data_IF_741141438638
#
_entry.id   IF_741141438638
#
_cell.length_a   1.000
_cell.length_b   1.000
_cell.length_c   1.000
_cell.angle_alpha   90.00
_cell.angle_beta   90.00
_cell.angle_gamma   90.00
#
_symmetry.space_group_name_H-M   'P 1'
#
loop_
_entity.id
_entity.type
_entity.pdbx_description
1 polymer ?
#
# COMPACT_ATOMS: atom_id res chain seq x y z
N UNK A 1 38.55 55.08 -11.26
CA UNK A 1 38.14 54.47 -10.21
C UNK A 1 39.44 53.11 -10.07
N UNK A 2 40.03 53.31 -8.66
CA UNK A 2 41.08 52.59 -8.58
C UNK A 2 40.85 51.04 -7.98
N UNK A 3 41.83 50.67 -8.51
CA UNK A 3 41.32 48.86 -8.29
C UNK A 3 41.16 48.45 -7.55
N UNK A 4 40.80 49.03 -6.20
CA UNK A 4 40.16 48.71 -4.79
C UNK A 4 38.85 49.05 -5.29
N UNK A 5 38.36 49.61 -5.80
CA UNK A 5 36.77 50.13 -5.91
C UNK A 5 36.37 48.96 -6.60
N UNK A 6 37.10 48.77 -7.62
CA UNK A 6 36.69 47.42 -8.60
C UNK A 6 36.98 45.84 -8.03
N UNK A 7 37.46 45.66 -7.06
CA UNK A 7 37.74 44.78 -5.97
C UNK A 7 36.42 44.56 -4.98
N UNK A 8 36.05 45.87 -4.41
CA UNK A 8 34.51 46.20 -3.53
C UNK A 8 33.64 45.60 -4.78
N UNK A 9 33.31 46.13 -5.96
CA UNK A 9 32.37 46.37 -6.59
C UNK A 9 31.99 44.47 -6.86
N UNK A 10 32.64 44.11 -7.49
CA UNK A 10 32.86 42.40 -7.62
C UNK A 10 32.49 41.61 -6.28
N UNK A 11 33.07 41.64 -5.26
CA UNK A 11 32.69 41.52 -4.37
C UNK A 11 31.20 41.47 -3.79
N UNK A 12 31.01 42.75 -3.88
CA UNK A 12 29.62 43.28 -3.34
C UNK A 12 28.49 42.59 -4.81
N UNK A 13 28.96 42.28 -5.65
CA UNK A 13 28.07 41.79 -6.75
C UNK A 13 27.77 39.75 -6.57
N UNK A 14 29.20 39.30 -6.36
CA UNK A 14 29.10 38.38 -5.68
C UNK A 14 28.29 37.61 -5.29
N UNK A 15 28.00 38.22 -3.64
CA UNK A 15 26.92 38.59 -2.70
C UNK A 15 26.22 38.41 -2.67
N UNK A 16 25.64 39.35 -3.77
CA UNK A 16 24.00 40.14 -3.98
C UNK A 16 23.36 38.73 -4.89
N UNK A 17 24.77 37.76 -5.90
CA UNK A 17 23.60 36.71 -6.57
C UNK A 17 24.34 35.79 -5.84
N UNK A 18 24.46 35.49 -4.96
CA UNK A 18 24.52 34.20 -3.85
C UNK A 18 23.51 34.18 -2.82
N UNK A 19 23.29 35.62 -2.46
CA UNK A 19 21.43 35.41 -1.55
C UNK A 19 20.14 35.74 -2.30
N UNK A 20 20.55 36.27 -3.44
CA UNK A 20 19.57 35.77 -4.86
C UNK A 20 19.27 34.46 -5.45
N UNK A 21 20.59 34.03 -5.26
CA UNK A 21 20.42 32.50 -5.36
C UNK A 21 20.06 31.41 -4.42
N UNK A 22 19.89 31.74 -3.23
CA UNK A 22 19.77 31.41 -1.80
C UNK A 22 17.78 31.35 -1.53
N UNK A 23 17.64 32.91 -1.66
CA UNK A 23 16.08 33.57 -1.83
C UNK A 23 15.60 32.50 -2.99
N UNK A 24 16.05 32.19 -4.30
CA UNK A 24 15.66 31.05 -5.51
C UNK A 24 15.91 29.86 -4.88
N UNK A 25 16.87 29.36 -4.60
CA UNK A 25 16.56 27.89 -3.50
C UNK A 25 15.50 27.97 -2.88
N UNK A 26 15.48 28.75 -1.79
CA UNK A 26 14.17 29.02 -0.66
C UNK A 26 12.81 29.00 -0.81
N UNK A 27 12.71 29.60 -2.03
CA UNK A 27 11.52 29.96 -2.84
C UNK A 27 11.01 28.58 -3.39
N UNK A 28 11.87 27.90 -4.96
CA UNK A 28 11.80 26.89 -5.60
C UNK A 28 11.77 25.48 -5.06
N UNK A 29 12.67 25.48 -3.44
CA UNK A 29 12.70 24.21 -2.79
C UNK A 29 11.60 24.32 -1.78
N UNK A 30 10.07 24.24 -1.94
CA UNK A 30 9.46 24.10 -0.84
C UNK A 30 9.81 23.09 0.03
N UNK A 31 9.81 23.91 1.25
CA UNK A 31 9.99 22.83 2.77
C UNK A 31 10.28 21.34 2.68
N UNK A 32 11.06 20.45 2.14
CA UNK A 32 11.12 19.93 2.25
C UNK A 32 10.97 19.33 3.81
N UNK A 33 10.34 19.45 4.75
CA UNK A 33 10.33 18.78 5.58
C UNK A 33 10.53 17.58 5.68
N UNK A 34 11.34 16.71 6.24
CA UNK A 34 11.78 15.63 6.15
C UNK A 34 11.07 14.68 6.32
N UNK A 35 10.27 14.03 5.64
CA UNK A 35 9.29 13.13 5.79
C UNK A 35 9.53 12.27 7.24
N UNK A 36 8.42 12.50 8.19
CA UNK A 36 9.09 11.75 9.44
C UNK A 36 9.28 10.39 8.75
N UNK A 37 10.56 9.89 9.54
CA UNK A 37 10.73 8.63 9.02
C UNK A 37 9.81 7.83 9.54
N UNK A 38 8.98 7.39 8.86
CA UNK A 38 7.84 6.35 9.28
C UNK A 38 8.52 4.90 9.14
N UNK A 39 8.64 4.72 10.44
CA UNK A 39 9.45 2.86 10.87
C UNK A 39 7.55 2.41 10.92
N UNK A 40 7.32 1.49 9.78
CA UNK A 40 6.11 0.31 9.76
C UNK A 40 5.87 -0.21 10.63
N UNK A 41 4.89 0.27 11.36
CA UNK A 41 4.15 -0.71 12.08
C UNK A 41 4.14 -2.00 11.70
N UNK A 42 4.65 -3.06 11.96
CA UNK A 42 4.50 -4.26 11.82
C UNK A 42 3.10 -5.21 12.33
N UNK A 43 2.36 -4.94 11.62
CA UNK A 43 0.94 -6.03 12.33
C UNK A 43 1.67 -7.32 12.63
N UNK A 44 1.47 -7.50 14.12
CA UNK A 44 1.17 -8.90 14.37
C UNK A 44 0.23 -9.87 13.72
N UNK A 45 0.63 -10.99 13.56
CA UNK A 45 -0.43 -12.25 13.25
C UNK A 45 -0.08 -13.56 13.92
N UNK A 46 -1.34 -14.36 13.71
CA UNK A 46 -1.51 -15.65 13.93
C UNK A 46 -2.13 -16.24 13.30
N UNK A 47 -2.31 -17.65 13.22
CA UNK A 47 -3.26 -18.64 12.33
C UNK A 47 -4.40 -18.49 13.17
N UNK A 48 -5.66 -18.85 12.62
CA UNK A 48 -6.68 -19.76 13.31
C UNK A 48 -6.41 -20.59 14.15
N UNK A 49 -6.14 -21.79 13.14
CA UNK A 49 -5.37 -23.27 13.93
C UNK A 49 -4.42 -22.95 15.02
N UNK A 50 -3.73 -21.77 15.26
CA UNK A 50 -2.73 -21.64 16.61
C UNK A 50 -3.45 -20.82 17.77
N UNK A 51 -4.61 -20.37 18.01
CA UNK A 51 -5.18 -19.68 18.49
C UNK A 51 -6.57 -20.82 19.46
N UNK A 52 -6.57 -20.34 21.01
CA UNK A 52 -7.57 -21.04 20.93
C UNK A 52 -9.74 -20.66 20.77
N UNK A 53 -10.18 -21.41 20.96
CA UNK A 53 -11.76 -21.01 20.69
C UNK A 53 -11.68 -19.57 21.01
N UNK A 54 -11.68 -19.78 22.41
CA UNK A 54 -12.08 -18.15 23.36
C UNK A 54 -11.25 -16.95 22.81
N UNK A 55 -10.20 -16.93 22.21
CA UNK A 55 -9.53 -16.03 21.77
C UNK A 55 -10.02 -15.31 20.24
N UNK A 56 -10.46 -16.41 19.46
CA UNK A 56 -10.86 -16.65 18.06
C UNK A 56 -12.55 -15.70 18.16
N UNK A 57 -13.35 -16.29 19.28
CA UNK A 57 -14.18 -15.75 19.66
C UNK A 57 -14.06 -13.99 20.18
N UNK A 58 -13.32 -13.87 20.97
CA UNK A 58 -13.24 -12.40 21.39
C UNK A 58 -12.84 -11.69 20.32
N UNK A 59 -11.90 -12.18 19.50
CA UNK A 59 -11.25 -11.31 17.97
C UNK A 59 -12.50 -11.39 17.24
N UNK A 60 -13.47 -12.33 16.77
CA UNK A 60 -14.53 -12.28 15.74
C UNK A 60 -15.53 -10.69 16.68
N UNK A 61 -15.84 -11.14 17.97
CA UNK A 61 -16.63 -9.94 18.80
C UNK A 61 -16.27 -8.53 18.70
N UNK A 62 -14.91 -8.04 18.06
CA UNK A 62 -14.32 -6.68 17.98
C UNK A 62 -15.15 -5.70 16.78
N UNK A 63 -15.46 -4.63 17.48
CA UNK A 63 -16.39 -4.27 16.28
C UNK A 63 -15.63 -3.11 15.54
N UNK A 64 -15.98 -2.51 14.73
CA UNK A 64 -15.36 -1.68 14.03
C UNK A 64 -14.82 -2.15 12.83
N UNK A 65 -13.84 -3.42 12.51
CA UNK A 65 -12.78 -3.32 11.84
C UNK A 65 -13.21 -3.38 10.29
N UNK A 66 -14.24 -3.48 10.01
CA UNK A 66 -15.06 -3.40 8.51
C UNK A 66 -15.24 -2.16 7.87
N UNK A 67 -14.77 -0.85 8.93
CA UNK A 67 -14.40 0.49 8.30
C UNK A 67 -13.22 0.92 8.39
N UNK A 68 -12.33 -0.02 8.65
CA UNK A 68 -11.11 0.32 8.92
C UNK A 68 -10.38 1.22 7.99
N UNK A 69 -10.33 2.59 7.93
CA UNK A 69 -9.47 3.13 6.83
C UNK A 69 -8.19 2.78 6.99
N UNK A 70 -7.67 2.35 6.04
CA UNK A 70 -5.84 2.42 6.41
C UNK A 70 -5.26 3.52 4.49
N UNK A 71 -4.37 4.25 4.72
CA UNK A 71 -3.83 4.37 3.12
C UNK A 71 -2.37 5.59 4.14
N UNK A 72 -2.22 5.98 3.10
CA UNK A 72 -0.66 7.31 3.75
C UNK A 72 -1.34 8.23 4.55
N UNK A 73 -1.95 8.58 5.01
CA UNK A 73 -2.86 9.59 5.69
C UNK A 73 -2.98 8.84 7.29
N UNK A 74 -3.50 7.88 7.20
CA UNK A 74 -3.87 7.16 8.30
C UNK A 74 -3.71 5.49 7.93
N UNK A 75 -1.85 5.53 8.89
CA UNK A 75 -1.88 4.16 8.55
C UNK A 75 -2.12 3.32 9.61
N UNK A 76 -1.92 2.09 9.42
CA UNK A 76 -1.85 0.88 10.49
C UNK A 76 -1.71 1.18 11.66
N UNK A 77 -2.48 0.72 12.49
CA UNK A 77 -2.19 1.29 14.22
C UNK A 77 -0.81 0.88 14.32
N UNK A 78 -0.27 1.30 15.54
CA UNK A 78 1.04 0.35 15.91
C UNK A 78 0.88 -0.64 17.02
N UNK A 79 -0.08 -1.22 17.20
CA UNK A 79 -0.24 -2.79 17.67
C UNK A 79 -1.34 -3.58 17.34
N UNK A 80 -1.38 -3.52 15.95
CA UNK A 80 -2.50 -4.21 15.56
C UNK A 80 -2.30 -5.76 15.41
N UNK A 81 -3.05 -6.30 15.69
CA UNK A 81 -2.89 -8.09 15.49
C UNK A 81 -3.83 -8.61 14.73
N UNK A 82 -3.88 -9.30 13.83
CA UNK A 82 -4.89 -10.27 13.15
C UNK A 82 -4.54 -11.62 13.32
N UNK A 83 -5.63 -12.23 13.15
CA UNK A 83 -5.58 -13.73 13.14
C UNK A 83 -5.87 -14.00 11.97
N UNK A 84 -5.29 -15.11 11.21
CA UNK A 84 -5.49 -15.08 9.61
C UNK A 84 -5.87 -16.44 9.66
N UNK A 85 -7.19 -16.64 8.17
CA UNK A 85 -7.29 -18.43 7.73
C UNK A 85 -6.27 -18.49 6.90
N UNK A 86 -5.49 -19.91 6.52
CA UNK A 86 -4.86 -19.91 5.43
C UNK A 86 -5.61 -20.48 4.57
N UNK A 87 -5.25 -20.32 2.89
CA UNK A 87 -6.43 -20.91 1.99
C UNK A 87 -5.66 -22.19 1.30
N UNK A 88 -5.87 -22.53 0.10
CA UNK A 88 -5.66 -24.09 -0.34
C UNK A 88 -3.90 -23.07 -0.99
N UNK A 89 -4.28 -21.59 -1.76
CA UNK A 89 -3.11 -21.60 -2.61
C UNK A 89 -1.82 -21.06 -2.03
N UNK A 90 -1.70 -21.42 -0.96
CA UNK A 90 -0.23 -20.19 -0.03
C UNK A 90 -1.01 -18.61 -0.01
N UNK A 91 -1.81 -18.14 0.14
CA UNK A 91 -2.68 -17.23 0.11
C UNK A 91 -2.67 -17.06 1.89
N UNK A 92 -3.54 -16.24 2.25
CA UNK A 92 -4.41 -15.54 3.92
C UNK A 92 -4.90 -14.63 4.21
N UNK A 93 -5.94 -14.74 4.78
CA UNK A 93 -7.08 -13.49 4.78
C UNK A 93 -7.42 -13.62 6.29
N UNK A 94 -7.79 -12.00 6.67
CA UNK A 94 -8.47 -12.24 8.27
C UNK A 94 -9.69 -13.40 7.95
N UNK A 95 -9.70 -14.01 9.07
CA UNK A 95 -10.96 -15.14 9.82
C UNK A 95 -11.77 -14.58 9.43
N UNK A 96 -12.06 -13.14 9.92
CA UNK A 96 -13.64 -12.98 9.51
C UNK A 96 -14.28 -12.78 8.21
N UNK A 97 -12.96 -12.33 7.15
CA UNK A 97 -13.33 -12.23 5.80
C UNK A 97 -14.02 -13.61 5.10
N UNK A 98 -13.18 -14.27 5.86
CA UNK A 98 -13.16 -16.02 4.87
C UNK A 98 -14.59 -16.64 4.14
N UNK A 99 -15.55 -16.06 5.43
CA UNK A 99 -16.57 -17.41 5.20
C UNK A 99 -17.67 -16.36 4.07
N UNK A 100 -17.59 -15.29 4.26
CA UNK A 100 -17.96 -14.52 3.04
C UNK A 100 -17.56 -14.14 1.42
N UNK A 101 -15.56 -14.01 1.82
CA UNK A 101 -14.87 -14.50 0.77
C UNK A 101 -15.24 -15.92 -0.09
N UNK A 102 -15.40 -16.90 0.88
CA UNK A 102 -16.01 -17.84 0.47
C UNK A 102 -17.41 -18.76 -0.29
N UNK A 103 -18.10 -17.53 0.18
CA UNK A 103 -19.63 -18.12 -0.38
C UNK A 103 -19.06 -17.15 -1.49
N UNK A 104 -18.94 -15.59 -1.57
CA UNK A 104 -18.77 -15.30 -3.07
C UNK A 104 -18.38 -15.88 -3.85
N UNK A 105 -17.13 -16.64 -3.47
CA UNK A 105 -16.67 -17.54 -4.62
C UNK A 105 -17.61 -18.71 -5.26
N UNK A 106 -18.19 -19.49 -4.18
CA UNK A 106 -19.16 -20.05 -4.29
C UNK A 106 -20.44 -20.04 -5.48
N UNK A 107 -20.79 -18.79 -5.31
CA UNK A 107 -21.62 -18.23 -5.42
C UNK A 107 -21.46 -17.62 -7.59
N UNK A 108 -19.72 -17.18 -7.29
CA UNK A 108 -19.27 -16.98 -8.83
C UNK A 108 -19.61 -17.88 -9.44
N UNK A 109 -18.74 -19.48 -8.92
CA UNK A 109 -18.57 -20.59 -9.53
C UNK A 109 -19.62 -21.12 -9.96
N UNK A 110 -20.83 -20.99 -9.44
CA UNK A 110 -22.10 -21.66 -9.60
C UNK A 110 -22.94 -20.82 -11.02
N UNK A 111 -22.24 -19.66 -10.85
CA UNK A 111 -22.60 -18.93 -12.40
C UNK A 111 -21.90 -19.20 -13.34
N UNK A 112 -20.97 -20.24 -13.59
CA UNK A 112 -19.84 -20.12 -14.42
C UNK A 112 -18.64 -19.42 -14.43
N UNK A 113 -18.69 -18.58 -13.11
CA UNK A 113 -17.46 -17.19 -13.29
C UNK A 113 -16.33 -18.07 -12.07
N UNK A 114 -14.83 -18.06 -12.31
CA UNK A 114 -14.30 -18.58 -11.61
C UNK A 114 -12.97 -17.75 -11.26
N UNK A 115 -13.21 -17.41 -10.08
CA UNK A 115 -12.29 -16.42 -9.18
C UNK A 115 -11.44 -17.02 -8.47
N UNK A 116 -9.86 -16.51 -8.88
CA UNK A 116 -9.06 -16.85 -8.02
C UNK A 116 -8.23 -15.95 -6.97
N UNK A 117 -7.42 -16.15 -6.50
CA UNK A 117 -6.98 -14.94 -5.42
C UNK A 117 -5.38 -14.67 -6.28
N UNK A 118 -4.91 -13.54 -6.14
CA UNK A 118 -3.88 -13.39 -6.89
C UNK A 118 -3.02 -12.71 -5.94
N UNK A 119 -3.33 -11.79 -5.10
CA UNK A 119 -2.85 -11.26 -3.97
C UNK A 119 -3.95 -11.43 -2.47
N UNK A 120 -2.82 -11.26 -1.35
CA UNK A 120 -3.81 -11.52 -0.05
C UNK A 120 -2.93 -10.59 0.64
N UNK A 121 -3.18 -11.27 2.12
CA UNK A 121 -2.28 -10.78 3.45
C UNK A 121 -0.91 -10.56 2.70
N UNK A 122 -0.02 -9.26 3.45
CA UNK A 122 1.30 -9.30 3.21
C UNK A 122 1.52 -8.44 4.22
N UNK A 123 2.91 -8.91 4.45
CA UNK A 123 3.88 -8.46 5.83
C UNK A 123 3.87 -7.51 5.24
N UNK A 124 4.77 -6.47 5.85
CA UNK A 124 5.40 -4.97 5.93
C UNK A 124 6.54 -5.16 4.88
N UNK A 125 7.27 -6.50 5.11
CA UNK A 125 8.17 -6.90 4.30
C UNK A 125 8.22 -7.37 2.91
N UNK A 126 7.27 -8.17 3.13
CA UNK A 126 6.48 -7.91 1.83
C UNK A 126 6.28 -6.91 0.65
N UNK A 127 5.81 -6.10 1.30
CA UNK A 127 4.41 -4.72 1.01
C UNK A 127 6.34 -3.80 0.88
N UNK A 128 7.49 -3.98 1.41
CA UNK A 128 8.31 -3.31 1.41
C UNK A 128 8.89 -4.03 -0.54
N UNK A 129 9.35 -5.03 0.12
CA UNK A 129 10.14 -6.05 -1.18
C UNK A 129 9.48 -5.29 -3.16
N UNK A 130 7.45 -5.00 -2.60
CA UNK A 130 6.79 -4.61 -3.45
C UNK A 130 7.21 -3.88 -4.56
N UNK A 131 7.23 -2.48 -3.20
CA UNK A 131 7.45 -0.95 -3.69
C UNK A 131 9.35 -0.77 -4.30
N UNK A 132 9.82 -1.77 -3.52
CA UNK A 132 11.34 -1.92 -4.23
C UNK A 132 11.37 -1.99 -5.48
N UNK A 133 10.77 -3.77 -5.95
CA UNK A 133 10.39 -3.98 -7.08
C UNK A 133 10.24 -3.22 -8.13
N UNK A 134 8.97 -2.39 -7.82
CA UNK A 134 8.03 -1.21 -8.56
C UNK A 134 9.25 0.13 -8.94
N UNK A 135 9.83 -0.09 -8.19
CA UNK A 135 10.86 1.55 -8.10
C UNK A 135 12.23 1.11 -9.07
N UNK A 136 12.48 -0.35 -8.61
CA UNK A 136 13.89 -0.57 -10.28
C UNK A 136 13.26 -0.99 -11.17
N UNK A 137 12.04 -0.98 -11.54
CA UNK A 137 11.51 -1.35 -12.82
C UNK A 137 11.35 0.00 -13.05
N UNK A 138 10.93 1.39 -12.69
CA UNK A 138 10.72 2.36 -13.48
C UNK A 138 12.54 3.56 -13.41
N UNK A 139 13.46 2.80 -12.63
CA UNK A 139 14.89 3.00 -12.77
C UNK A 139 15.04 1.96 -14.10
N UNK A 140 14.95 1.15 -14.31
CA UNK A 140 15.33 0.46 -15.85
C UNK A 140 14.57 1.06 -16.94
N UNK A 141 13.54 1.17 -16.49
CA UNK A 141 13.18 2.22 -17.84
C UNK A 141 13.54 3.33 -18.25
N UNK A 142 14.52 4.27 -17.43
CA UNK A 142 15.24 5.51 -17.55
C UNK A 142 14.51 6.53 -16.61
N UNK A 143 13.93 6.10 -15.59
CA UNK A 143 13.57 7.19 -14.90
C UNK A 143 14.47 7.74 -13.89
N UNK A 144 14.49 9.35 -13.50
CA UNK A 144 15.72 9.43 -12.25
C UNK A 144 14.98 8.73 -10.82
N UNK A 145 16.13 8.64 -10.21
CA UNK A 145 15.58 8.33 -8.82
C UNK A 145 14.64 9.00 -8.30
N UNK A 146 14.29 10.27 -8.10
CA UNK A 146 13.70 11.16 -8.18
C UNK A 146 12.03 10.56 -8.48
N UNK A 147 11.92 10.59 -9.49
CA UNK A 147 10.58 10.31 -10.55
C UNK A 147 10.37 8.62 -10.15
N UNK A 148 11.13 7.92 -10.46
CA UNK A 148 10.88 6.40 -9.93
C UNK A 148 10.53 5.85 -9.22
N UNK A 149 10.99 6.75 -7.62
CA UNK A 149 10.72 6.83 -6.18
C UNK A 149 8.99 7.24 -6.01
N UNK A 150 8.80 8.50 -6.48
CA UNK A 150 7.29 9.11 -6.87
C UNK A 150 6.20 8.23 -7.79
N UNK A 151 6.82 7.70 -8.58
CA UNK A 151 5.49 6.74 -9.28
C UNK A 151 5.74 5.30 -9.06
N UNK A 152 6.60 4.98 -8.03
CA UNK A 152 6.78 3.59 -7.31
C UNK A 152 5.97 4.11 -6.12
N UNK A 153 5.67 4.52 -5.13
CA UNK A 153 4.99 5.38 -4.38
C UNK A 153 3.34 5.52 -4.94
N UNK A 154 3.36 6.19 -5.90
CA UNK A 154 1.81 6.43 -6.44
C UNK A 154 1.03 5.07 -6.66
N UNK A 155 1.77 4.20 -7.27
CA UNK A 155 1.16 2.70 -7.47
C UNK A 155 1.06 1.24 -6.36
N UNK A 156 2.06 1.80 -5.49
CA UNK A 156 2.20 0.61 -4.49
C UNK A 156 2.71 1.37 -2.94
N UNK A 157 1.37 1.04 -2.22
CA UNK A 157 1.27 1.86 -0.79
C UNK A 157 2.54 1.36 -0.27
N UNK A 158 2.59 2.20 0.75
CA UNK A 158 4.10 2.55 1.52
C UNK A 158 3.60 0.93 2.53
N UNK A 159 4.53 0.71 3.05
CA UNK A 159 4.76 -0.47 4.76
C UNK A 159 4.44 0.27 5.49
N UNK A 160 2.87 -0.30 6.10
CA UNK A 160 2.54 0.43 7.51
C UNK A 160 0.71 0.92 6.40
N UNK A 161 1.04 1.08 4.94
CA UNK A 161 -0.21 1.43 4.90
C UNK A 161 -1.12 1.07 3.60
N UNK A 162 -0.73 -0.53 4.18
CA UNK A 162 -1.57 -1.07 3.03
C UNK A 162 -2.63 -2.18 3.68
N UNK A 163 -3.99 -1.86 3.05
CA UNK A 163 -4.82 -2.61 3.45
C UNK A 163 -4.48 -4.19 3.91
N UNK A 164 -3.69 -4.66 2.70
CA UNK A 164 -3.32 -5.91 2.69
C UNK A 164 -2.73 -6.53 3.55
N UNK A 165 -1.95 -5.50 4.61
CA UNK A 165 -1.17 -5.75 5.87
C UNK A 165 -1.87 -6.10 7.03
N UNK A 166 -3.60 -6.21 6.80
CA UNK A 166 -4.66 -6.23 7.26
C UNK A 166 -5.14 -7.71 7.11
N UNK A 167 -4.91 -8.19 6.06
CA UNK A 167 -5.40 -9.39 6.05
C UNK A 167 -6.97 -8.96 5.23
N UNK A 168 -7.21 -7.92 5.04
CA UNK A 168 -8.92 -7.21 4.69
C UNK A 168 -8.84 -7.07 3.41
N UNK A 169 -7.90 -7.24 2.49
CA UNK A 169 -8.17 -7.20 0.92
C UNK A 169 -7.44 -8.50 0.47
N UNK A 170 -7.90 -8.21 -0.77
CA UNK A 170 -7.79 -9.60 -2.06
C UNK A 170 -7.63 -8.91 -3.20
N UNK A 171 -6.52 -9.19 -3.76
CA UNK A 171 -6.30 -8.76 -5.59
C UNK A 171 -7.34 -10.48 -6.40
N UNK A 172 -8.20 -10.29 -6.95
CA UNK A 172 -8.81 -11.33 -7.72
C UNK A 172 -9.03 -10.72 -9.29
N UNK A 173 -7.93 -12.25 -9.78
CA UNK A 173 -8.44 -12.89 -11.46
C UNK A 173 -9.18 -13.87 -11.50
N UNK A 174 -9.18 -14.10 -12.94
CA UNK A 174 -9.60 -15.31 -13.45
C UNK A 174 -9.05 -16.16 -13.15
N UNK A 175 -9.28 -17.46 -12.43
CA UNK A 175 -8.75 -19.03 -12.65
C UNK A 175 -8.84 -20.08 -13.31
N UNK A 176 -9.62 -19.49 -14.56
CA UNK A 176 -9.61 -20.57 -15.20
C UNK A 176 -9.61 -19.60 -17.10
N UNK A 177 -9.21 -20.46 -17.94
CA UNK A 177 -8.75 -20.00 -19.16
C UNK A 177 -9.72 -19.85 -20.16
N UNK A 178 -11.36 -20.25 -19.73
CA UNK A 178 -12.51 -20.15 -20.37
C UNK A 178 -13.20 -19.16 -20.07
N UNK A 179 -12.58 -18.25 -18.90
CA UNK A 179 -13.57 -16.80 -18.21
C UNK A 179 -12.43 -15.94 -18.08
N UNK A 180 -12.27 -14.61 -18.91
CA UNK A 180 -11.53 -13.79 -18.52
C UNK A 180 -11.75 -12.63 -17.30
N UNK A 181 -10.49 -12.44 -17.01
CA UNK A 181 -10.14 -11.70 -16.09
C UNK A 181 -11.81 -9.85 -16.05
N UNK A 182 -12.05 -9.66 -17.52
CA UNK A 182 -12.80 -8.72 -17.38
C UNK A 182 -14.28 -9.53 -17.05
N UNK A 183 -14.62 -10.80 -17.00
CA UNK A 183 -16.02 -11.12 -16.93
C UNK A 183 -16.09 -11.78 -15.06
N UNK A 184 -14.72 -11.83 -14.84
CA UNK A 184 -14.89 -11.72 -12.99
C UNK A 184 -14.98 -10.39 -12.44
N UNK A 185 -14.13 -9.54 -12.83
CA UNK A 185 -14.26 -7.91 -12.58
C UNK A 185 -16.03 -7.50 -12.88
N UNK A 186 -16.29 -7.71 -13.80
CA UNK A 186 -17.76 -7.66 -13.99
C UNK A 186 -18.55 -8.25 -13.18
N UNK A 187 -18.43 -9.39 -13.09
CA UNK A 187 -19.20 -10.10 -11.88
C UNK A 187 -18.95 -9.53 -10.43
N UNK A 188 -17.71 -9.21 -10.26
CA UNK A 188 -17.26 -8.68 -8.85
C UNK A 188 -18.17 -7.28 -8.45
N UNK A 189 -17.74 -6.34 -9.47
CA UNK A 189 -18.64 -5.08 -9.79
C UNK A 189 -20.28 -4.96 -9.58
N UNK A 190 -20.75 -6.08 -9.56
CA UNK A 190 -22.00 -6.63 -9.47
C UNK A 190 -22.63 -6.89 -8.32
N UNK A 191 -21.75 -7.50 -7.35
CA UNK A 191 -22.04 -8.47 -6.68
C UNK A 191 -21.20 -8.66 -5.06
N UNK A 192 -20.09 -8.05 -5.44
CA UNK A 192 -18.96 -8.14 -3.98
C UNK A 192 -19.86 -7.26 -2.72
N UNK A 193 -20.28 -6.06 -2.85
CA UNK A 193 -20.96 -5.64 -2.20
C UNK A 193 -22.15 -6.53 -0.94
N UNK A 194 -22.81 -7.38 -2.07
CA UNK A 194 -23.66 -8.58 -0.95
C UNK A 194 -22.84 -9.39 -0.19
N UNK A 195 -21.59 -9.59 -0.35
CA UNK A 195 -20.20 -10.21 0.61
C UNK A 195 -19.97 -9.43 1.88
N UNK A 196 -20.00 -8.01 1.57
CA UNK A 196 -19.81 -6.96 2.73
C UNK A 196 -18.30 -6.37 1.57
N UNK A 197 -17.87 -6.57 0.73
CA UNK A 197 -16.99 -6.13 -0.09
C UNK A 197 -16.89 -5.43 -0.79
N UNK A 198 -16.16 -4.42 -0.91
CA UNK A 198 -16.46 -3.17 -1.87
C UNK A 198 -14.99 -3.31 -2.87
N UNK A 199 -14.93 -2.77 -3.97
CA UNK A 199 -14.18 -2.31 -5.12
C UNK A 199 -13.46 -1.37 -5.12
#
# INVERSE_FOLDING_TARGET
>A
MTNKNKKHIVIATAIIILVVALLIYRYYIPDMKPKKQFTPASVEYTYDDSVTSSQLAEYNARQDWQLTLVNNDTPICENCSVILTALDNGHAVDCRIYPQLQKMFDDARSQGIYPTITSSFRTAEDQQDILESKYEHYQKIGYSDKKAKAYAEEWVAMPGTSEHELGLCVDIASGDSRVTNQEVWDWLAKNSYKYGFIE
#
